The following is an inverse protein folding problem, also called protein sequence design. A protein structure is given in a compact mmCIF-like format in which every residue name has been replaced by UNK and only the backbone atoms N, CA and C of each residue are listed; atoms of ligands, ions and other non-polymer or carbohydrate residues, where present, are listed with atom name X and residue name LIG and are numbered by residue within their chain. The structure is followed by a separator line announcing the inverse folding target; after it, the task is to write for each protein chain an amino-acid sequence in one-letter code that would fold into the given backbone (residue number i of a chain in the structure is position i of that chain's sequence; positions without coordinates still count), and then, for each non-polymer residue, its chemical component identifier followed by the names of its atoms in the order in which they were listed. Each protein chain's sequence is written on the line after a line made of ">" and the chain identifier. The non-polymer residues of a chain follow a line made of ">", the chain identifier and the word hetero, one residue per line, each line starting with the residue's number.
data_IF_675801260655
#
_entry.id   IF_675801260655
#
_cell.length_a   1.000
_cell.length_b   1.000
_cell.length_c   1.000
_cell.angle_alpha   90.00
_cell.angle_beta   90.00
_cell.angle_gamma   90.00
#
_symmetry.space_group_name_H-M   'P 1'
#
loop_
_entity.id
_entity.type
_entity.pdbx_description
1 polymer ?
#
# COMPACT_ATOMS: atom_id res chain seq x y z
N UNK A 1 14.50 14.38 73.46
CA UNK A 1 14.50 14.67 72.29
C UNK A 1 13.96 14.92 70.95
N UNK A 2 12.55 15.44 71.02
CA UNK A 2 11.85 15.83 69.40
C UNK A 2 12.12 16.27 68.97
N UNK A 3 12.97 15.75 68.05
CA UNK A 3 12.83 16.48 66.47
C UNK A 3 12.13 16.55 65.76
N UNK A 4 11.41 18.01 65.74
CA UNK A 4 10.59 18.72 64.36
C UNK A 4 11.42 19.16 63.58
N UNK A 5 11.22 18.49 62.09
CA UNK A 5 11.79 18.81 61.03
C UNK A 5 11.14 19.53 60.35
N UNK A 6 10.77 20.61 60.09
CA UNK A 6 10.08 22.03 59.61
C UNK A 6 10.43 21.86 57.82
N UNK A 7 9.39 21.00 57.76
CA UNK A 7 9.99 21.03 56.18
C UNK A 7 9.56 22.02 55.25
N UNK A 8 9.88 22.98 54.75
CA UNK A 8 9.49 23.84 54.01
C UNK A 8 8.33 23.80 52.80
N UNK A 9 7.27 24.05 52.96
CA UNK A 9 5.98 24.14 52.18
C UNK A 9 7.04 23.88 50.36
N UNK A 10 7.86 25.51 50.57
CA UNK A 10 8.01 25.50 49.22
C UNK A 10 9.02 24.41 48.65
N UNK A 11 9.48 23.80 49.08
CA UNK A 11 10.20 22.76 48.32
C UNK A 11 9.13 21.66 47.68
N UNK A 12 8.00 21.45 48.87
CA UNK A 12 7.30 20.57 48.50
C UNK A 12 6.65 20.86 46.73
N UNK A 13 5.85 22.41 47.09
CA UNK A 13 5.48 22.21 45.70
C UNK A 13 6.48 23.12 44.98
N UNK A 14 7.51 22.77 44.63
CA UNK A 14 8.54 22.64 43.49
C UNK A 14 8.50 21.22 43.23
N UNK A 15 8.49 20.37 43.98
CA UNK A 15 8.45 18.93 43.25
C UNK A 15 7.04 18.59 42.53
N UNK A 16 5.96 19.27 43.22
CA UNK A 16 4.81 18.96 42.87
C UNK A 16 4.74 19.59 41.04
N UNK A 17 5.12 20.89 41.04
CA UNK A 17 5.33 21.15 39.52
C UNK A 17 5.87 21.11 38.66
N UNK A 18 7.06 20.11 39.15
CA UNK A 18 7.88 19.58 37.83
C UNK A 18 7.41 17.87 38.04
N UNK A 19 6.00 17.65 38.70
CA UNK A 19 5.48 16.05 37.99
C UNK A 19 4.32 16.18 37.67
N UNK A 20 4.06 17.72 36.98
CA UNK A 20 2.93 18.34 36.34
C UNK A 20 3.10 18.55 34.93
N UNK A 21 4.36 18.43 34.46
CA UNK A 21 4.63 18.78 33.18
C UNK A 21 5.41 17.37 32.27
N UNK A 22 5.21 16.29 32.85
CA UNK A 22 4.61 15.56 31.79
C UNK A 22 2.97 15.13 31.24
N UNK A 23 2.71 16.63 30.64
CA UNK A 23 1.72 16.39 29.97
C UNK A 23 1.73 15.64 28.79
N UNK A 24 0.95 14.87 28.44
CA UNK A 24 0.82 13.76 27.45
C UNK A 24 0.32 14.57 26.53
N UNK A 25 1.05 14.78 25.88
CA UNK A 25 0.70 16.05 23.88
C UNK A 25 -0.24 15.20 23.79
N UNK A 26 -1.31 15.86 22.86
CA UNK A 26 -1.89 15.22 22.09
C UNK A 26 -1.40 14.06 20.84
N UNK A 27 -2.21 12.82 21.18
CA UNK A 27 -1.66 12.04 20.38
C UNK A 27 -1.21 12.43 18.65
N UNK A 28 -0.27 12.94 18.35
CA UNK A 28 -0.26 13.43 16.78
C UNK A 28 -0.36 11.75 16.11
N UNK A 29 -1.53 11.81 15.26
CA UNK A 29 -1.19 11.01 14.09
C UNK A 29 -0.17 10.75 13.80
N UNK A 30 0.53 9.69 13.89
CA UNK A 30 1.92 9.23 12.94
C UNK A 30 1.90 9.60 11.21
N UNK A 31 0.88 9.09 11.03
CA UNK A 31 0.70 9.44 9.19
C UNK A 31 0.83 10.93 8.86
N UNK A 32 0.33 12.00 9.78
CA UNK A 32 0.37 13.31 9.37
C UNK A 32 1.85 13.78 9.49
N UNK A 33 2.68 13.33 10.47
CA UNK A 33 4.06 13.86 10.45
C UNK A 33 4.30 12.69 9.76
N UNK A 34 4.54 11.71 9.16
CA UNK A 34 5.44 11.47 8.18
C UNK A 34 4.70 11.96 6.74
N UNK A 35 3.75 12.50 6.79
CA UNK A 35 3.64 13.03 5.32
C UNK A 35 4.01 14.38 5.26
N UNK A 36 3.98 15.21 6.46
CA UNK A 36 4.35 16.66 6.53
C UNK A 36 5.87 16.44 6.11
N UNK A 37 6.70 15.61 7.08
CA UNK A 37 8.09 15.19 6.57
C UNK A 37 8.68 15.28 5.02
N UNK A 38 7.72 14.39 4.63
CA UNK A 38 8.25 13.91 2.75
C UNK A 38 7.10 14.98 2.40
N UNK A 39 6.22 15.75 2.27
CA UNK A 39 6.02 17.40 1.70
C UNK A 39 6.93 18.08 1.84
N UNK A 40 7.68 18.62 3.22
CA UNK A 40 8.92 18.87 3.28
C UNK A 40 9.96 18.36 2.99
N UNK A 41 10.46 17.41 1.94
CA UNK A 41 11.58 17.47 1.46
C UNK A 41 12.62 16.28 2.17
N UNK A 42 11.82 15.98 3.61
CA UNK A 42 12.50 15.35 4.60
C UNK A 42 12.54 13.79 4.54
N UNK A 43 12.78 12.82 3.65
CA UNK A 43 12.03 11.86 4.08
C UNK A 43 13.18 10.93 5.22
N UNK A 44 13.92 11.18 5.74
CA UNK A 44 14.70 10.54 6.23
C UNK A 44 14.36 11.13 7.67
N UNK A 45 13.44 12.26 7.85
CA UNK A 45 12.62 12.43 8.92
C UNK A 45 11.68 11.74 8.95
N UNK A 46 10.83 11.22 7.91
CA UNK A 46 9.53 10.07 7.91
C UNK A 46 10.18 8.99 8.15
N UNK A 47 11.31 8.47 8.08
CA UNK A 47 11.85 6.95 7.94
C UNK A 47 11.98 7.32 9.70
N UNK A 48 12.57 8.20 10.69
CA UNK A 48 12.55 8.33 11.39
C UNK A 48 11.18 8.04 12.56
N UNK A 49 10.86 9.17 12.17
CA UNK A 49 8.94 8.89 12.84
C UNK A 49 8.96 7.35 12.55
N UNK A 50 8.78 6.78 11.66
CA UNK A 50 8.13 5.58 11.73
C UNK A 50 8.61 4.22 12.53
N UNK A 51 10.29 4.52 12.67
CA UNK A 51 10.85 3.66 13.76
C UNK A 51 10.63 4.19 14.59
N UNK A 52 10.54 5.48 15.53
CA UNK A 52 10.06 5.75 16.40
C UNK A 52 8.90 5.50 17.24
N UNK A 53 8.41 5.40 16.23
CA UNK A 53 6.35 4.76 16.54
C UNK A 53 6.26 3.15 16.27
N UNK A 54 7.75 2.30 16.17
CA UNK A 54 7.27 1.17 15.82
C UNK A 54 6.32 -0.03 16.95
N UNK A 55 6.19 0.48 18.37
CA UNK A 55 5.53 -0.08 19.04
C UNK A 55 4.17 0.41 19.20
N UNK A 56 3.84 1.36 18.72
CA UNK A 56 1.93 1.77 18.20
C UNK A 56 1.65 0.19 17.40
N UNK A 57 2.28 -0.28 16.57
CA UNK A 57 2.03 -1.00 15.48
C UNK A 57 1.64 -2.12 16.16
N UNK A 58 2.11 -2.25 17.35
CA UNK A 58 2.38 -3.94 18.13
C UNK A 58 2.31 -4.99 17.33
N UNK A 59 2.44 -6.38 18.26
CA UNK A 59 2.43 -7.64 17.53
C UNK A 59 1.83 -7.67 16.20
N UNK A 60 0.32 -7.27 16.44
CA UNK A 60 -0.61 -7.50 14.87
C UNK A 60 -0.50 -6.82 14.10
N UNK A 61 0.29 -5.79 14.10
CA UNK A 61 0.88 -4.53 12.72
C UNK A 61 2.05 -4.76 12.10
N UNK A 62 2.93 -6.01 12.45
CA UNK A 62 4.45 -6.17 12.16
C UNK A 62 4.36 -6.34 10.42
N UNK A 63 3.19 -6.50 9.80
CA UNK A 63 3.66 -6.42 8.52
C UNK A 63 3.78 -5.00 8.13
N UNK A 64 2.02 -4.03 8.51
CA UNK A 64 2.17 -2.98 7.88
C UNK A 64 3.51 -2.10 8.75
N UNK A 65 4.21 -2.20 9.87
CA UNK A 65 5.37 -1.40 10.27
C UNK A 65 6.27 -2.00 9.18
N UNK A 66 6.32 -3.25 8.58
CA UNK A 66 7.42 -3.47 7.40
C UNK A 66 7.37 -2.54 6.30
N UNK A 67 5.74 -2.78 6.05
CA UNK A 67 5.73 -2.37 4.79
C UNK A 67 5.97 -1.00 4.50
N UNK A 68 5.06 0.11 5.60
CA UNK A 68 5.75 1.47 5.86
C UNK A 68 7.30 1.55 5.87
N UNK A 69 7.87 1.09 6.90
CA UNK A 69 8.94 1.19 6.84
C UNK A 69 9.86 1.40 5.77
N UNK A 70 10.04 0.15 5.21
CA UNK A 70 10.19 -0.07 3.96
C UNK A 70 10.13 0.76 2.98
N UNK A 71 8.67 1.33 2.63
CA UNK A 71 8.70 2.31 1.83
C UNK A 71 9.18 3.80 2.09
N UNK A 72 9.57 4.22 3.55
CA UNK A 72 9.87 5.69 3.88
C UNK A 72 11.35 5.61 3.58
N UNK A 73 12.31 4.60 4.17
CA UNK A 73 13.69 4.01 3.90
C UNK A 73 14.04 4.16 2.33
N UNK A 74 13.28 3.46 1.43
CA UNK A 74 13.44 3.95 -0.27
C UNK A 74 13.13 5.14 -0.31
N UNK A 75 12.66 5.85 -0.38
CA UNK A 75 12.10 7.23 -0.73
C UNK A 75 13.08 8.28 0.08
N UNK A 76 13.80 7.43 0.96
CA UNK A 76 14.83 8.36 1.79
C UNK A 76 16.37 7.83 0.99
N UNK A 77 16.30 6.94 0.03
CA UNK A 77 17.34 6.60 -0.43
C UNK A 77 18.19 5.50 0.25
N UNK A 78 17.83 5.06 0.84
CA UNK A 78 18.52 4.10 1.83
C UNK A 78 17.42 2.21 1.54
N UNK A 79 18.61 2.32 0.28
CA UNK A 79 18.01 1.27 -0.96
C UNK A 79 18.08 -0.41 0.05
N UNK A 80 19.10 -0.41 0.25
CA UNK A 80 19.90 -2.16 1.35
C UNK A 80 18.88 -1.98 2.80
N UNK A 81 18.65 -1.02 3.10
CA UNK A 81 17.49 -1.13 4.16
C UNK A 81 16.36 -1.18 4.34
N UNK A 82 16.00 -0.40 3.29
CA UNK A 82 14.90 -1.08 2.74
C UNK A 82 14.15 -2.16 2.07
N UNK A 83 15.25 -2.53 1.13
CA UNK A 83 15.05 -4.17 0.67
C UNK A 83 15.13 -5.34 2.53
N UNK A 84 16.07 -4.99 3.03
CA UNK A 84 16.52 -6.12 4.23
C UNK A 84 15.00 -6.18 5.17
N UNK A 85 14.12 -4.82 5.09
CA UNK A 85 13.08 -4.80 6.02
C UNK A 85 11.98 -5.16 4.90
N UNK A 86 11.76 -4.98 4.02
CA UNK A 86 10.89 -5.69 3.34
C UNK A 86 10.97 -6.95 2.50
N UNK A 87 11.74 -7.72 2.39
CA UNK A 87 11.73 -9.22 2.91
C UNK A 87 11.39 -9.76 4.20
N UNK A 88 11.26 -9.04 5.19
CA UNK A 88 11.10 -9.47 6.13
C UNK A 88 9.34 -9.86 6.01
N UNK A 89 8.89 -7.93 5.99
CA UNK A 89 7.29 -8.00 5.24
C UNK A 89 6.92 -9.15 4.52
N UNK A 90 7.65 -9.19 3.47
CA UNK A 90 7.60 -10.68 2.73
C UNK A 90 7.14 -12.07 3.02
N UNK A 91 8.19 -12.46 4.31
CA UNK A 91 8.17 -13.83 5.20
C UNK A 91 7.05 -13.49 5.72
N UNK A 92 6.38 -12.20 6.15
CA UNK A 92 5.22 -12.39 7.11
C UNK A 92 4.29 -12.20 6.01
N UNK A 93 4.32 -12.08 5.12
CA UNK A 93 2.82 -12.36 4.08
C UNK A 93 2.81 -13.36 3.65
N UNK A 94 3.80 -14.40 3.51
CA UNK A 94 3.73 -15.68 3.41
C UNK A 94 3.36 -16.87 4.83
N UNK A 95 3.47 -15.94 6.16
CA UNK A 95 3.15 -16.56 6.93
C UNK A 95 1.73 -16.55 7.71
N UNK A 96 1.33 -15.12 7.31
CA UNK A 96 -0.22 -14.55 7.75
C UNK A 96 -0.99 -15.59 6.34
N UNK A 97 -0.84 -15.33 5.43
CA UNK A 97 -1.20 -16.19 4.11
C UNK A 97 -1.32 -17.89 4.90
N UNK A 98 -0.28 -18.34 5.15
CA UNK A 98 -0.39 -20.05 5.85
C UNK A 98 -1.56 -19.73 6.85
N UNK A 99 -1.58 -18.74 7.57
CA UNK A 99 -2.47 -19.10 8.80
C UNK A 99 -3.94 -18.81 8.51
N UNK A 100 -4.47 -17.77 7.88
CA UNK A 100 -5.44 -17.47 6.94
C UNK A 100 -6.30 -18.92 6.78
N UNK A 101 -5.45 -19.81 5.71
CA UNK A 101 -5.93 -20.92 5.28
C UNK A 101 -6.23 -21.70 6.58
N UNK A 102 -5.28 -21.99 7.88
CA UNK A 102 -5.80 -22.31 9.15
C UNK A 102 -6.64 -22.00 9.64
N UNK A 103 -7.45 -21.08 9.78
CA UNK A 103 -8.03 -20.22 11.12
C UNK A 103 -9.21 -19.51 10.46
N UNK A 104 -10.00 -19.97 9.15
CA UNK A 104 -10.76 -20.09 8.63
C UNK A 104 -12.29 -19.94 9.15
N UNK A 105 -12.50 -20.21 10.17
CA UNK A 105 -13.39 -21.05 11.12
C UNK A 105 -13.54 -20.56 12.58
N UNK A 106 -11.73 -19.44 13.06
CA UNK A 106 -12.50 -19.02 14.29
C UNK A 106 -12.36 -17.29 14.09
N UNK A 107 -12.05 -16.66 13.43
CA UNK A 107 -12.36 -15.27 13.00
C UNK A 107 -13.60 -14.77 13.68
N UNK A 108 -14.80 -15.24 12.74
CA UNK A 108 -16.25 -14.96 12.60
C UNK A 108 -16.85 -14.72 14.29
N UNK A 109 -15.89 -15.34 15.25
CA UNK A 109 -16.52 -15.98 16.30
C UNK A 109 -15.27 -15.12 17.66
N UNK A 110 -14.90 -14.52 17.24
CA UNK A 110 -14.44 -13.20 17.13
C UNK A 110 -13.41 -12.46 17.43
N UNK A 111 -13.87 -11.62 17.65
CA UNK A 111 -13.21 -9.98 17.64
C UNK A 111 -12.19 -9.61 16.27
N UNK A 112 -12.52 -9.11 15.38
CA UNK A 112 -11.69 -8.92 14.44
C UNK A 112 -10.49 -8.29 14.71
N UNK A 113 -10.84 -7.22 15.91
CA UNK A 113 -9.57 -6.64 16.57
C UNK A 113 -8.64 -7.60 16.87
N UNK A 114 -8.65 -8.69 16.70
CA UNK A 114 -7.84 -9.71 17.49
C UNK A 114 -6.77 -10.13 16.14
N UNK A 115 -6.83 -9.74 15.06
CA UNK A 115 -6.50 -10.52 13.85
C UNK A 115 -5.09 -9.94 13.54
N UNK A 116 -3.81 -10.36 13.25
CA UNK A 116 -3.22 -9.70 12.94
C UNK A 116 -3.18 -8.88 11.53
N UNK A 117 -2.77 -8.10 10.93
CA UNK A 117 -3.05 -7.09 9.82
C UNK A 117 -2.43 -7.87 8.44
N UNK A 118 -3.21 -8.56 7.62
CA UNK A 118 -2.33 -9.54 6.54
C UNK A 118 -2.45 -8.70 4.97
N UNK A 119 -2.98 -7.17 4.98
CA UNK A 119 -2.45 -6.58 3.87
C UNK A 119 -3.53 -6.86 2.55
N UNK A 120 -3.67 -6.04 1.62
CA UNK A 120 -4.87 -6.18 0.23
C UNK A 120 -3.72 -6.73 -0.53
N UNK A 121 -3.95 -8.10 -1.76
CA UNK A 121 -3.11 -8.34 -2.26
C UNK A 121 -2.12 -7.28 -3.59
N UNK A 122 -2.87 -6.17 -3.61
CA UNK A 122 -1.64 -4.78 -4.19
C UNK A 122 -0.52 -4.87 -3.13
N UNK A 123 -0.94 -4.33 -2.00
CA UNK A 123 0.25 -4.52 -1.24
C UNK A 123 1.31 -5.11 -1.18
N UNK A 124 0.83 -6.13 -1.18
CA UNK A 124 1.86 -8.11 -1.51
C UNK A 124 2.55 -7.48 -2.89
N UNK A 125 2.32 -7.42 -3.68
CA UNK A 125 2.68 -6.77 -5.33
C UNK A 125 3.61 -5.75 -5.01
N UNK A 126 3.13 -4.82 -4.17
CA UNK A 126 3.72 -3.21 -4.00
C UNK A 126 5.47 -3.90 -2.71
N UNK A 127 5.57 -4.67 -2.44
CA UNK A 127 6.84 -4.98 -1.47
C UNK A 127 7.86 -5.72 -3.02
N UNK A 128 7.53 -6.24 -3.56
CA UNK A 128 8.30 -7.01 -4.44
C UNK A 128 8.66 -5.86 -5.90
N UNK A 129 7.31 -5.05 -5.98
CA UNK A 129 8.07 -3.56 -7.21
C UNK A 129 9.02 -2.23 -6.48
N UNK A 130 8.76 -2.52 -4.82
CA UNK A 130 9.74 -1.52 -4.12
C UNK A 130 10.68 -2.09 -4.02
N UNK A 131 10.92 -3.43 -3.69
CA UNK A 131 12.77 -4.14 -3.76
C UNK A 131 12.91 -4.14 -5.17
N UNK A 132 12.78 -4.18 -6.30
CA UNK A 132 12.95 -4.41 -7.39
C UNK A 132 13.56 -2.66 -8.05
N UNK A 133 12.94 -1.95 -7.69
CA UNK A 133 13.38 -0.45 -7.73
C UNK A 133 14.79 -0.02 -6.99
N UNK A 134 14.80 -1.18 -5.48
CA UNK A 134 15.76 -0.72 -4.42
C UNK A 134 16.87 -1.41 -5.20
N UNK A 135 16.84 -2.60 -5.89
CA UNK A 135 18.11 -3.03 -6.73
C UNK A 135 18.29 -2.59 -8.13
N UNK A 136 17.57 -2.24 -8.78
CA UNK A 136 17.63 -1.15 -9.83
C UNK A 136 18.15 -0.05 -9.77
N UNK A 137 17.81 0.51 -8.81
CA UNK A 137 18.55 1.80 -8.78
C UNK A 137 19.59 1.85 -8.16
N UNK A 138 20.41 0.44 -7.19
CA UNK A 138 21.63 0.22 -7.23
C UNK A 138 22.74 -0.58 -8.27
N UNK A 139 21.88 -0.49 -9.20
CA UNK A 139 22.71 -1.43 -10.36
C UNK A 139 22.81 -3.08 -10.22
N UNK A 140 22.12 -3.33 -9.48
CA UNK A 140 22.15 -4.47 -9.09
C UNK A 140 20.64 -5.24 -9.50
N UNK A 141 20.82 -5.79 -11.34
CA UNK A 141 19.68 -5.87 -12.33
C UNK A 141 19.35 -7.36 -11.79
N UNK A 142 20.19 -7.93 -11.45
CA UNK A 142 20.22 -9.32 -11.73
C UNK A 142 19.04 -9.53 -10.33
N UNK A 143 19.48 -8.46 -9.40
CA UNK A 143 18.81 -9.15 -7.85
C UNK A 143 17.45 -8.17 -8.23
N UNK A 144 16.89 -7.18 -9.31
CA UNK A 144 15.83 -6.90 -9.79
C UNK A 144 14.54 -7.77 -10.35
N UNK A 145 15.71 -8.58 -11.38
CA UNK A 145 15.14 -9.97 -11.80
C UNK A 145 14.86 -10.79 -10.67
N UNK A 146 15.21 -10.93 -9.58
CA UNK A 146 14.41 -12.04 -8.66
C UNK A 146 13.01 -11.63 -8.38
N UNK A 147 12.79 -10.11 -8.23
CA UNK A 147 11.57 -9.23 -7.41
C UNK A 147 10.93 -9.79 -8.48
N UNK A 148 11.26 -8.90 -9.80
CA UNK A 148 10.46 -9.25 -11.22
C UNK A 148 10.12 -10.91 -11.56
N UNK A 149 10.39 -11.47 -11.30
CA UNK A 149 10.06 -13.50 -11.10
C UNK A 149 8.68 -13.59 -10.52
N UNK A 150 8.97 -12.82 -9.20
CA UNK A 150 8.46 -12.68 -7.87
C UNK A 150 7.07 -12.52 -7.69
N UNK A 151 6.79 -11.01 -8.52
CA UNK A 151 5.96 -10.21 -9.12
C UNK A 151 5.03 -11.50 -9.97
N UNK A 152 6.43 -11.81 -11.35
CA UNK A 152 5.24 -12.58 -12.40
C UNK A 152 4.41 -14.01 -11.53
N UNK A 153 5.25 -14.49 -10.88
CA UNK A 153 4.10 -15.53 -9.76
C UNK A 153 3.16 -15.21 -9.01
N UNK A 154 3.56 -14.04 -8.16
CA UNK A 154 2.10 -13.38 -7.18
C UNK A 154 1.37 -13.54 -8.21
N UNK A 155 1.22 -12.09 -9.08
CA UNK A 155 0.07 -12.47 -9.91
C UNK A 155 -0.35 -13.36 -11.43
N UNK A 156 0.82 -14.12 -11.58
CA UNK A 156 -0.11 -15.25 -11.98
C UNK A 156 -1.08 -16.26 -10.96
N UNK A 157 -0.72 -16.20 -9.84
CA UNK A 157 -1.55 -17.43 -8.81
C UNK A 157 -2.86 -15.87 -8.39
N UNK A 158 -2.93 -15.02 -8.50
CA UNK A 158 -3.74 -14.18 -8.16
C UNK A 158 -4.59 -13.84 -9.57
N UNK A 159 -3.72 -13.97 -9.84
CA UNK A 159 -5.45 -14.38 -11.61
C UNK A 159 -5.99 -15.65 -11.56
N UNK A 160 -5.32 -16.39 -11.12
CA UNK A 160 -5.53 -18.12 -11.06
C UNK A 160 -6.77 -18.38 -10.41
N UNK A 161 -6.71 -17.01 -8.88
CA UNK A 161 -7.53 -17.41 -7.69
C UNK A 161 -8.62 -16.50 -7.81
N UNK A 162 -8.43 -15.13 -8.34
CA UNK A 162 -9.28 -14.51 -8.28
C UNK A 162 -10.33 -14.37 -9.23
N UNK A 163 -11.60 -14.87 -9.34
CA UNK A 163 -12.40 -15.07 -11.19
C UNK A 163 -12.66 -13.81 -11.00
N UNK A 164 -13.35 -12.75 -10.45
CA UNK A 164 -14.05 -11.54 -10.14
C UNK A 164 -13.22 -10.67 -11.19
N UNK A 165 -13.51 -10.42 -12.23
CA UNK A 165 -12.84 -9.26 -13.02
C UNK A 165 -13.12 -8.08 -12.58
N UNK A 166 -13.20 -7.56 -11.67
CA UNK A 166 -13.97 -5.97 -10.65
C UNK A 166 -12.41 -5.81 -9.48
N UNK A 167 -12.17 -7.19 -9.61
CA UNK A 167 -11.38 -7.28 -8.34
C UNK A 167 -9.69 -6.81 -8.84
N UNK A 168 -8.85 -6.78 -8.26
CA UNK A 168 -7.42 -6.68 -7.91
C UNK A 168 -6.74 -8.29 -8.18
N UNK A 169 -6.67 -8.87 -9.59
CA UNK A 169 -6.36 -10.04 -10.09
C UNK A 169 -4.82 -9.88 -10.50
N UNK A 170 -4.43 -8.58 -11.48
CA UNK A 170 -3.48 -8.16 -11.91
C UNK A 170 -3.21 -6.45 -11.96
N UNK A 171 -1.76 -6.43 -12.31
CA UNK A 171 -1.19 -5.27 -12.51
C UNK A 171 -0.42 -4.82 -13.56
N UNK A 172 -0.95 -3.94 -14.09
CA UNK A 172 0.26 -2.83 -15.21
C UNK A 172 1.04 -2.35 -14.88
N UNK A 173 1.01 -1.79 -13.94
CA UNK A 173 2.25 -0.92 -13.52
C UNK A 173 3.28 -1.80 -12.97
N UNK A 174 3.15 -3.29 -12.46
CA UNK A 174 3.67 -4.09 -11.92
C UNK A 174 4.74 -4.74 -13.12
N UNK A 175 3.71 -5.22 -14.26
CA UNK A 175 3.95 -5.87 -15.30
C UNK A 175 5.04 -5.16 -15.99
N UNK A 176 4.57 -3.86 -16.14
CA UNK A 176 5.47 -2.76 -17.21
C UNK A 176 7.02 -2.64 -16.69
N UNK A 177 6.87 -2.75 -15.54
CA UNK A 177 8.00 -2.84 -14.95
C UNK A 177 9.09 -3.94 -15.12
N UNK A 178 8.39 -4.82 -14.78
CA UNK A 178 9.11 -6.14 -15.31
C UNK A 178 9.50 -6.04 -16.71
N UNK A 179 8.53 -5.46 -17.59
CA UNK A 179 9.34 -5.49 -18.86
C UNK A 179 10.70 -4.67 -19.21
N UNK A 180 10.47 -3.47 -18.43
CA UNK A 180 11.78 -2.41 -18.09
C UNK A 180 12.74 -3.46 -17.98
N UNK A 181 13.02 -3.69 -16.58
CA UNK A 181 14.25 -4.34 -15.88
C UNK A 181 14.12 -5.38 -17.23
N UNK A 182 13.52 -6.45 -17.82
CA UNK A 182 14.34 -7.42 -18.38
C UNK A 182 14.96 -6.78 -19.73
N UNK A 183 14.06 -5.99 -20.31
CA UNK A 183 14.89 -5.08 -21.11
C UNK A 183 16.34 -4.57 -21.03
N UNK A 184 16.73 -4.11 -19.78
CA UNK A 184 18.05 -3.24 -19.32
C UNK A 184 19.13 -4.63 -18.76
N UNK A 185 18.46 -5.67 -18.55
CA UNK A 185 19.23 -6.82 -18.58
C UNK A 185 19.52 -7.80 -20.16
N UNK A 186 19.11 -6.83 -21.00
CA UNK A 186 19.56 -7.45 -22.53
C UNK A 186 18.49 -8.49 -22.87
N UNK A 187 17.49 -9.00 -22.32
CA UNK A 187 16.35 -10.28 -21.91
C UNK A 187 15.13 -9.87 -22.95
N UNK A 188 14.98 -9.72 -24.32
CA UNK A 188 14.42 -8.59 -25.18
C UNK A 188 13.04 -9.47 -25.20
N UNK A 189 13.34 -11.17 -25.41
CA UNK A 189 12.19 -12.29 -25.01
C UNK A 189 10.97 -11.75 -24.10
N UNK A 190 12.06 -12.09 -22.70
CA UNK A 190 10.97 -11.72 -21.92
C UNK A 190 10.68 -10.01 -21.57
N UNK A 191 11.18 -9.38 -21.77
CA UNK A 191 10.83 -7.75 -21.86
C UNK A 191 9.44 -7.25 -22.82
N UNK A 192 9.31 -8.29 -24.25
CA UNK A 192 8.71 -8.28 -24.90
C UNK A 192 7.15 -8.81 -24.23
N UNK A 193 7.50 -10.13 -23.54
CA UNK A 193 6.03 -10.81 -22.85
C UNK A 193 5.60 -10.29 -21.86
N UNK A 194 6.58 -9.38 -21.04
CA UNK A 194 5.95 -8.75 -19.82
C UNK A 194 4.87 -7.18 -20.21
N UNK A 195 5.77 -6.92 -21.25
CA UNK A 195 5.19 -5.56 -21.85
C UNK A 195 3.22 -5.75 -22.88
N UNK A 196 3.50 -7.16 -23.31
CA UNK A 196 2.43 -7.65 -24.10
C UNK A 196 1.05 -7.77 -22.71
N UNK A 197 1.67 -8.61 -21.56
CA UNK A 197 1.06 -8.72 -19.91
C UNK A 197 0.64 -7.36 -19.44
N UNK A 198 1.17 -6.45 -19.51
CA UNK A 198 1.13 -5.23 -18.75
C UNK A 198 0.06 -4.41 -19.89
N UNK A 199 0.26 -4.45 -20.90
CA UNK A 199 -0.70 -4.27 -21.88
C UNK A 199 -2.41 -4.60 -21.92
N UNK A 200 -2.05 -6.02 -21.50
CA UNK A 200 -3.51 -6.74 -21.45
C UNK A 200 -4.05 -6.32 -20.30
N UNK A 201 -3.19 -6.05 -18.94
CA UNK A 201 -3.68 -5.67 -17.28
C UNK A 201 -4.26 -4.49 -17.73
N UNK A 202 -3.84 -3.68 -18.55
CA UNK A 202 -3.85 -2.46 -18.45
C UNK A 202 -5.38 -1.85 -19.14
N UNK A 203 -5.82 -2.98 -19.93
CA UNK A 203 -7.12 -3.22 -21.22
C UNK A 203 -7.77 -3.56 -20.35
N UNK A 204 -7.70 -4.88 -19.50
CA UNK A 204 -8.56 -5.44 -18.25
C UNK A 204 -8.97 -5.09 -17.03
N UNK A 205 -8.16 -3.77 -16.90
CA UNK A 205 -8.73 -2.99 -15.54
C UNK A 205 -9.37 -1.59 -15.68
N UNK A 206 -9.49 -1.63 -17.37
CA UNK A 206 -10.30 -0.31 -17.81
C UNK A 206 -11.81 0.04 -17.07
N UNK A 207 -12.27 -1.13 -16.60
CA UNK A 207 -13.80 -1.28 -15.78
C UNK A 207 -13.73 -0.87 -14.85
N UNK A 208 -12.81 -0.88 -13.72
CA UNK A 208 -12.68 -0.43 -12.50
C UNK A 208 -11.60 0.56 -11.98
N UNK A 209 -10.69 -0.04 -12.89
CA UNK A 209 -9.32 1.40 -12.93
C UNK A 209 -9.46 2.19 -13.59
N UNK A 210 -9.24 3.58 -13.71
CA UNK A 210 -9.30 4.88 -14.45
C UNK A 210 -8.12 4.95 -14.98
N UNK A 211 -7.42 4.19 -14.75
CA UNK A 211 -5.67 4.24 -15.59
C UNK A 211 -5.75 3.62 -16.89
N UNK A 212 -5.32 4.36 -18.02
CA UNK A 212 -4.90 4.03 -19.11
C UNK A 212 -3.49 3.08 -19.61
N UNK A 213 -2.87 2.73 -20.53
CA UNK A 213 -1.69 1.94 -20.32
C UNK A 213 -0.74 3.34 -20.83
N UNK A 214 0.34 3.44 -20.52
CA UNK A 214 1.04 4.65 -21.21
C UNK A 214 1.28 4.76 -22.23
N UNK A 215 1.52 5.48 -22.77
CA UNK A 215 1.74 5.81 -24.30
C UNK A 215 3.51 5.23 -24.53
N UNK A 216 3.88 5.45 -23.66
CA UNK A 216 5.58 4.38 -23.14
C UNK A 216 5.43 3.19 -23.66
N UNK A 217 4.49 2.45 -22.95
CA UNK A 217 4.81 0.89 -23.20
C UNK A 217 3.88 0.91 -24.81
N UNK A 218 2.86 1.55 -25.64
CA UNK A 218 2.79 1.22 -26.93
C UNK A 218 4.01 1.19 -28.08
N UNK A 219 4.71 2.26 -27.22
CA UNK A 219 5.93 2.47 -28.19
C UNK A 219 6.93 0.95 -28.17
N UNK A 220 7.21 0.74 -26.90
CA UNK A 220 8.38 -0.26 -26.19
C UNK A 220 7.67 -1.69 -26.86
N UNK A 221 6.04 -1.82 -26.94
CA UNK A 221 5.42 -3.33 -27.98
C UNK A 221 6.08 -2.96 -29.12
N UNK A 222 6.09 -2.09 -30.22
CA UNK A 222 6.38 -1.46 -31.62
C UNK A 222 8.09 -1.84 -31.48
N UNK A 223 8.93 -1.40 -30.47
CA UNK A 223 10.06 -2.04 -30.75
C UNK A 223 10.76 -2.87 -30.31
N UNK A 224 9.95 -3.89 -29.54
CA UNK A 224 10.51 -4.98 -28.85
C UNK A 224 9.76 -6.06 -29.92
N UNK A 225 8.77 -6.05 -30.86
CA UNK A 225 8.21 -6.96 -31.75
C UNK A 225 9.16 -6.54 -33.29
N UNK A 226 9.64 -5.16 -33.39
CA UNK A 226 10.04 -4.94 -34.55
C UNK A 226 11.70 -5.73 -34.29
N UNK A 227 12.18 -5.61 -32.84
CA UNK A 227 13.82 -6.23 -32.65
C UNK A 227 13.73 -7.31 -32.86
N UNK A 228 12.21 -8.01 -32.16
CA UNK A 228 12.35 -9.82 -32.49
C UNK A 228 11.93 -10.21 -33.82
N UNK A 229 11.92 -9.20 -34.86
CA UNK A 229 11.53 -9.90 -36.45
C UNK A 229 9.71 -10.29 -36.21
N UNK A 230 8.97 -10.01 -35.11
CA UNK A 230 7.45 -10.55 -34.43
C UNK A 230 6.34 -10.08 -35.97
N UNK A 231 6.56 -10.06 -36.44
CA UNK A 231 5.79 -9.29 -38.02
C UNK A 231 4.27 -9.34 -37.79
N UNK A 232 3.84 -10.45 -37.39
CA UNK A 232 2.27 -9.69 -36.98
C UNK A 232 2.26 -9.50 -36.41
N UNK A 233 2.69 -9.35 -35.02
CA UNK A 233 2.83 -8.81 -33.52
C UNK A 233 2.58 -7.22 -33.93
N UNK A 234 3.74 -6.95 -34.77
CA UNK A 234 4.20 -5.48 -35.18
C UNK A 234 2.60 -4.93 -36.28
N UNK A 235 2.46 -5.90 -37.06
CA UNK A 235 1.63 -4.87 -37.73
C UNK A 235 0.24 -4.68 -37.00
N UNK A 236 -0.19 -6.03 -36.06
CA UNK A 236 -1.11 -5.87 -34.76
C UNK A 236 -1.57 -4.60 -34.67
N UNK A 237 -0.09 -4.39 -33.67
CA UNK A 237 0.22 -2.95 -32.55
C UNK A 237 0.63 -1.68 -33.60
N UNK A 238 0.39 -2.04 -34.50
CA UNK A 238 0.91 -0.72 -35.02
C UNK A 238 -0.12 -0.46 -35.47
N UNK A 239 -1.54 -0.99 -36.21
CA UNK A 239 -3.08 -0.97 -36.95
C UNK A 239 -3.95 -0.43 -35.16
N UNK A 240 -3.45 -1.01 -33.84
CA UNK A 240 -4.05 -0.59 -32.63
C UNK A 240 -3.70 0.68 -32.10
N UNK A 241 -2.09 1.06 -32.64
CA UNK A 241 -1.39 2.67 -31.83
C UNK A 241 -1.35 3.15 -32.98
N UNK A 242 -2.54 4.13 -33.66
CA UNK A 242 -2.31 4.97 -34.87
C UNK A 242 -1.35 6.61 -34.72
N UNK A 243 -2.14 6.72 -33.76
CA UNK A 243 -1.44 7.81 -33.37
C UNK A 243 0.38 7.79 -32.52
N UNK A 244 0.68 6.49 -32.28
CA UNK A 244 2.32 6.64 -31.70
C UNK A 244 2.90 6.73 -32.94
N UNK A 245 3.87 7.71 -33.10
CA UNK A 245 5.12 7.99 -33.71
C UNK A 245 5.74 7.32 -34.06
N UNK A 246 5.73 5.91 -34.89
CA UNK A 246 7.13 5.33 -35.49
C UNK A 246 7.95 5.46 -36.17
N UNK A 247 8.90 5.90 -36.25
CA UNK A 247 9.82 6.38 -37.28
C UNK A 247 11.13 4.87 -37.07
N UNK A 248 11.19 4.15 -38.67
CA UNK A 248 11.99 3.07 -38.77
C UNK A 248 13.70 3.97 -38.44
N UNK A 249 13.75 5.30 -37.76
CA UNK A 249 15.29 6.29 -38.34
C UNK A 249 15.89 5.69 -37.12
N UNK A 250 14.94 5.41 -35.79
CA UNK A 250 15.82 5.37 -34.98
C UNK A 250 16.72 4.82 -34.65
N UNK A 251 16.45 3.54 -35.58
CA UNK A 251 17.42 2.24 -35.89
C UNK A 251 18.44 2.25 -36.86
N UNK A 252 18.33 3.34 -37.90
CA UNK A 252 19.27 3.65 -38.86
C UNK A 252 20.41 4.88 -38.78
N UNK A 253 20.20 5.86 -37.64
CA UNK A 253 20.98 6.80 -37.45
C UNK A 253 22.36 5.89 -36.70
N UNK A 254 22.62 4.93 -36.33
CA UNK A 254 23.59 4.03 -35.21
C UNK A 254 24.35 4.75 -34.50
N UNK A 255 23.36 5.89 -33.78
CA UNK A 255 23.55 6.15 -32.70
C UNK A 255 22.74 5.06 -31.52
N UNK A 256 23.40 4.44 -30.69
CA UNK A 256 22.73 3.26 -29.64
C UNK A 256 22.91 4.49 -28.75
N UNK A 257 21.30 5.45 -28.83
CA UNK A 257 21.41 6.27 -27.73
C UNK A 257 20.65 5.59 -25.99
N UNK A 258 21.08 6.21 -25.06
CA UNK A 258 20.59 5.33 -23.99
C UNK A 258 19.22 6.20 -23.50
N UNK A 259 18.87 5.24 -23.07
CA UNK A 259 17.18 5.31 -22.55
C UNK A 259 17.63 5.64 -20.43
N UNK A 260 16.88 6.68 -20.64
CA UNK A 260 16.61 6.77 -19.10
C UNK A 260 15.15 6.66 -18.61
N UNK A 261 14.94 5.89 -17.93
CA UNK A 261 13.32 6.19 -16.94
C UNK A 261 13.26 6.98 -15.69
N UNK A 262 12.09 6.79 -16.04
CA UNK A 262 12.28 8.60 -14.52
C UNK A 262 10.92 7.68 -13.43
N UNK A 263 10.79 6.95 -12.65
CA UNK A 263 9.94 7.00 -12.10
C UNK A 263 9.89 8.06 -10.58
N UNK A 264 8.37 8.64 -10.54
CA UNK A 264 8.16 9.82 -9.55
C UNK A 264 6.95 9.16 -8.80
N UNK A 265 6.92 8.91 -7.62
CA UNK A 265 5.86 8.81 -6.45
C UNK A 265 5.00 10.51 -6.56
N UNK A 266 3.86 10.43 -7.35
CA UNK A 266 2.85 11.30 -7.74
C UNK A 266 1.75 11.43 -6.76
N UNK A 267 1.53 12.03 -5.77
CA UNK A 267 -0.10 12.64 -5.29
C UNK A 267 0.08 11.98 -4.30
N UNK A 268 -1.23 11.94 -3.74
CA UNK A 268 -1.55 10.84 -2.17
C UNK A 268 -2.29 9.98 -2.46
N UNK A 269 -1.85 8.60 -1.95
CA UNK A 269 -3.17 7.33 -1.91
C UNK A 269 -4.19 7.68 -1.26
N UNK A 270 -5.59 6.86 -1.72
CA UNK A 270 -6.95 6.75 -0.79
C UNK A 270 -6.39 6.59 0.99
N UNK A 271 -7.39 7.47 1.52
CA UNK A 271 -7.49 7.19 3.20
C UNK A 271 -8.48 5.81 3.08
N UNK A 272 -7.85 4.79 3.56
CA UNK A 272 -8.91 3.81 4.33
C UNK A 272 -9.29 4.47 5.78
N UNK A 273 -10.86 4.47 5.66
CA UNK A 273 -11.64 4.49 6.84
C UNK A 273 -12.47 3.66 7.29
N UNK A 274 -12.88 3.96 8.76
CA UNK A 274 -13.98 3.13 9.30
C UNK A 274 -15.41 3.34 9.08
N UNK A 275 -16.32 2.17 8.19
CA UNK A 275 -17.16 2.88 7.93
C UNK A 275 -18.09 1.93 8.98
N UNK A 276 -18.68 2.27 10.03
CA UNK A 276 -19.73 1.03 11.00
C UNK A 276 -21.36 1.16 10.05
N UNK A 277 -21.55 0.13 10.42
CA UNK A 277 -22.77 -0.54 9.94
C UNK A 277 -23.37 -1.35 11.14
N UNK A 278 -24.67 -0.61 12.20
CA UNK A 278 -25.04 -1.21 12.84
C UNK A 278 -26.74 -2.12 12.49
N UNK A 279 -26.26 -3.75 12.48
CA UNK A 279 -27.22 -4.39 11.93
C UNK A 279 -27.84 -4.83 13.70
N UNK A 280 -29.09 -4.58 13.21
CA UNK A 280 -30.34 -4.95 14.13
C UNK A 280 -30.28 -6.26 14.25
N UNK A 281 -30.63 -7.45 15.40
CA UNK A 281 -29.98 -8.77 15.15
C UNK A 281 -31.62 -9.22 15.93
N UNK A 282 -33.13 -8.22 15.69
CA UNK A 282 -34.50 -8.61 16.31
C UNK A 282 -35.05 -7.35 15.59
N UNK A 283 -36.71 -7.56 15.44
CA UNK A 283 -37.67 -6.32 14.92
C UNK A 283 -37.44 -5.05 15.82
N UNK A 284 -37.38 -5.34 16.95
CA UNK A 284 -37.34 -4.43 18.15
C UNK A 284 -36.81 -3.63 17.71
N UNK A 285 -35.19 -4.08 17.66
CA UNK A 285 -34.18 -3.67 17.77
C UNK A 285 -34.09 -2.66 16.07
N UNK A 286 -34.66 -3.45 15.01
CA UNK A 286 -34.92 -2.51 13.90
C UNK A 286 -35.90 -1.10 14.26
N UNK A 287 -36.51 -1.30 14.90
CA UNK A 287 -37.63 -0.30 15.20
C UNK A 287 -36.43 1.10 15.97
N UNK A 288 -35.92 0.82 16.76
CA UNK A 288 -35.29 1.29 17.29
C UNK A 288 -34.39 2.06 16.58
N UNK A 289 -33.23 1.21 16.25
CA UNK A 289 -32.20 2.13 14.75
C UNK A 289 -33.37 2.96 13.79
N UNK A 290 -34.17 2.84 13.07
CA UNK A 290 -35.12 3.19 12.75
C UNK A 290 -35.53 4.42 12.65
N UNK A 291 -35.83 4.38 14.35
CA UNK A 291 -36.00 5.43 14.98
C UNK A 291 -35.06 7.05 15.24
N UNK A 292 -33.64 6.38 15.18
CA UNK A 292 -33.03 7.32 15.90
C UNK A 292 -32.14 7.62 14.68
N UNK A 293 -32.01 6.96 13.12
CA UNK A 293 -31.57 7.38 12.27
C UNK A 293 -32.49 8.84 11.60
N UNK A 294 -33.07 9.27 11.78
CA UNK A 294 -33.75 10.60 11.79
C UNK A 294 -33.18 12.01 12.52
N UNK A 295 -32.79 11.37 13.87
CA UNK A 295 -32.51 12.29 14.55
C UNK A 295 -30.81 12.72 14.77
N UNK A 296 -29.84 11.71 13.80
CA UNK A 296 -28.85 12.28 14.34
C UNK A 296 -27.84 12.76 13.11
N UNK A 297 -28.23 13.17 11.73
CA UNK A 297 -27.43 13.65 10.66
C UNK A 297 -26.70 15.06 11.10
N UNK A 298 -25.94 15.14 11.87
CA UNK A 298 -24.96 15.98 12.07
C UNK A 298 -23.24 15.91 11.80
N UNK A 299 -22.36 16.60 11.40
CA UNK A 299 -20.86 16.09 10.60
C UNK A 299 -20.35 16.13 11.65
N UNK A 300 -20.50 16.19 12.78
CA UNK A 300 -19.28 15.21 14.39
C UNK A 300 -19.28 14.22 14.71
N UNK A 301 -18.43 13.23 14.02
CA UNK A 301 -18.08 11.73 14.27
C UNK A 301 -17.73 11.52 15.85
N UNK A 302 -17.95 12.56 16.84
CA UNK A 302 -17.28 12.28 18.27
C UNK A 302 -18.48 11.57 18.99
N UNK A 303 -19.39 11.60 18.93
CA UNK A 303 -20.32 11.35 20.07
C UNK A 303 -20.61 10.17 20.03
N UNK A 304 -20.58 9.10 18.65
CA UNK A 304 -21.44 7.71 18.30
C UNK A 304 -20.93 6.75 19.10
N UNK A 305 -19.49 6.98 19.75
CA UNK A 305 -18.82 5.90 20.14
C UNK A 305 -19.88 5.61 21.67
N UNK A 306 -20.28 6.61 22.27
CA UNK A 306 -21.01 6.66 23.69
C UNK A 306 -22.45 5.82 22.96
N UNK A 307 -23.03 5.82 22.38
CA UNK A 307 -24.14 5.79 22.02
C UNK A 307 -24.32 4.37 21.97
N UNK A 308 -23.61 3.86 21.19
CA UNK A 308 -23.78 2.74 20.86
C UNK A 308 -22.83 1.22 21.59
N UNK A 309 -22.31 1.90 22.64
CA UNK A 309 -21.76 1.26 24.16
C UNK A 309 -23.17 0.76 24.87
N UNK A 310 -24.18 1.21 24.86
CA UNK A 310 -25.68 1.01 25.14
C UNK A 310 -26.34 -0.16 24.46
N UNK A 311 -25.93 -0.05 23.16
CA UNK A 311 -26.40 -1.23 22.34
C UNK A 311 -25.89 -1.99 22.13
N UNK A 312 -24.64 -2.78 22.20
CA UNK A 312 -23.76 -3.66 22.09
C UNK A 312 -23.48 -4.51 23.60
N UNK A 313 -23.82 -3.56 24.52
CA UNK A 313 -24.14 -4.72 26.19
C UNK A 313 -25.48 -5.28 26.14
N UNK A 314 -26.61 -4.85 25.22
CA UNK A 314 -27.42 -5.61 25.31
C UNK A 314 -27.48 -6.76 24.33
N UNK A 315 -26.79 -7.00 23.11
CA UNK A 315 -26.79 -7.72 22.50
C UNK A 315 -27.90 -7.75 21.57
N UNK A 316 -28.59 -6.55 20.97
CA UNK A 316 -29.50 -6.55 20.06
C UNK A 316 -28.83 -5.66 19.00
N UNK A 317 -27.90 -5.71 18.83
CA UNK A 317 -27.35 -4.92 17.46
C UNK A 317 -25.83 -5.27 17.17
N UNK A 318 -25.83 -5.87 16.10
CA UNK A 318 -24.37 -6.11 15.83
C UNK A 318 -23.76 -5.17 15.19
N UNK A 319 -22.46 -4.81 15.57
CA UNK A 319 -21.88 -3.61 14.61
C UNK A 319 -21.07 -4.27 13.95
N UNK A 320 -20.66 -3.79 12.69
CA UNK A 320 -19.82 -4.38 11.64
C UNK A 320 -19.46 -3.05 10.94
N UNK A 321 -18.00 -3.29 11.32
CA UNK A 321 -16.96 -2.18 10.35
C UNK A 321 -16.34 -2.62 9.42
N UNK A 322 -17.09 -2.05 7.63
CA UNK A 322 -16.64 -1.95 6.56
C UNK A 322 -15.48 -0.58 6.32
N UNK A 323 -14.71 -1.48 5.54
CA UNK A 323 -13.64 -0.49 4.73
C UNK A 323 -14.24 0.72 3.50
N UNK A 324 -14.02 1.86 3.77
CA UNK A 324 -14.20 2.74 2.49
C UNK A 324 -12.90 3.97 2.70
N UNK A 325 -12.21 3.59 0.91
CA UNK A 325 -11.19 4.45 0.90
C UNK A 325 -11.72 6.01 -0.05
N UNK A 326 -11.19 6.95 0.79
CA UNK A 326 -11.57 8.51 0.64
C UNK A 326 -10.51 8.82 0.00
N UNK A 327 -11.04 9.05 -1.48
CA UNK A 327 -9.63 9.97 -2.25
C UNK A 327 -9.36 10.96 -1.56
N UNK A 328 -7.61 11.73 -1.27
CA UNK A 328 -7.04 12.74 -1.08
C UNK A 328 -7.10 13.45 -2.22
N UNK A 329 -6.92 15.01 -2.17
CA UNK A 329 -6.72 16.37 -2.83
C UNK A 329 -5.52 15.86 -2.76
N UNK A 330 -4.84 16.31 -4.10
CA UNK A 330 -3.45 16.52 -4.76
C UNK A 330 -3.22 17.86 -4.72
#
# INVERSE_FOLDING_TARGET
>A
MRWGGIFPISVVLAGCLAFLSSGCGPSVNRYLLIEQSLLAGNPQQAAAIVEQTKDEYGAKGRLLYGMDRGMVLQVAGQYEQSSAVLEQAEEDVERLYTRSIRTETAAFLTNDNMLPYEGDAHEHVMINVVKALNYAVQGQIQEALVEVRRIDHRLNVLGDRVKDPDKYRNDGFARYLSGILYEAAGDLNNAFIAYRNAYEAYQAMKGWARMSPPPSLQADLLRTTEALGLKTEFERYRQAFPDVMWSPSLSSSGEALAHVVLISYNGRAPRKEDMFLDLPISLDAAQLVLLNRGVFQGPYQRDRVADSLLYGLNGRVVRVALPRLVPQKT
#
